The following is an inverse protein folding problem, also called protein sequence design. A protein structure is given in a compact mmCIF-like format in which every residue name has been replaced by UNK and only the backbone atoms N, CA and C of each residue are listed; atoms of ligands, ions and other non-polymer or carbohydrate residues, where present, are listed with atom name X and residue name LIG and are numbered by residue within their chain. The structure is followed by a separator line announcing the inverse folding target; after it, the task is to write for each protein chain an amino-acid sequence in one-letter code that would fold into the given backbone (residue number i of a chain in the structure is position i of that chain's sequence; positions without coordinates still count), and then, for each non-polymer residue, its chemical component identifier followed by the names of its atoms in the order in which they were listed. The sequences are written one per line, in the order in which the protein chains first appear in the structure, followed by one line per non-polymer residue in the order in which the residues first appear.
data_IF_638608508668
#
_entry.id   IF_638608508668
#
_cell.length_a   1.000
_cell.length_b   1.000
_cell.length_c   1.000
_cell.angle_alpha   90.00
_cell.angle_beta   90.00
_cell.angle_gamma   90.00
#
_symmetry.space_group_name_H-M   'P 1'
#
loop_
_entity.id
_entity.type
_entity.pdbx_description
1 polymer ?
#
# COMPACT_ATOMS: atom_id res chain seq x y z
N UNK A 1 -11.68 -49.22 -48.41
CA UNK A 1 -12.49 -48.09 -47.64
C UNK A 1 -11.72 -48.09 -46.39
N UNK A 2 -11.27 -46.87 -46.14
CA UNK A 2 -10.46 -46.53 -44.73
C UNK A 2 -11.57 -45.73 -44.08
N UNK A 3 -12.24 -45.92 -42.93
CA UNK A 3 -12.48 -44.55 -42.30
C UNK A 3 -11.71 -43.59 -41.37
N UNK A 4 -11.61 -42.93 -41.68
CA UNK A 4 -10.12 -42.01 -40.95
C UNK A 4 -11.57 -40.95 -39.77
N UNK A 5 -11.48 -41.48 -38.60
CA UNK A 5 -11.85 -41.34 -37.23
C UNK A 5 -11.01 -39.91 -37.10
N UNK A 6 -12.11 -38.70 -37.44
CA UNK A 6 -11.21 -37.77 -36.58
C UNK A 6 -11.66 -37.17 -35.75
N UNK A 7 -10.70 -37.40 -34.43
CA UNK A 7 -10.89 -37.03 -32.68
C UNK A 7 -10.76 -35.19 -32.86
N UNK A 8 -11.65 -34.29 -32.88
CA UNK A 8 -11.52 -33.55 -32.41
C UNK A 8 -11.57 -33.58 -30.95
N UNK A 9 -10.04 -33.37 -30.41
CA UNK A 9 -9.48 -32.61 -29.27
C UNK A 9 -9.91 -31.33 -29.23
N UNK A 10 -11.66 -30.97 -27.83
CA UNK A 10 -11.91 -29.64 -27.36
C UNK A 10 -10.51 -29.71 -26.12
N UNK A 11 -9.67 -28.49 -26.53
CA UNK A 11 -8.65 -28.37 -25.21
C UNK A 11 -9.82 -27.03 -24.97
N UNK A 12 -10.02 -27.32 -24.01
CA UNK A 12 -11.15 -26.35 -23.15
C UNK A 12 -10.06 -25.73 -22.09
N UNK A 13 -9.47 -24.48 -22.89
CA UNK A 13 -8.98 -23.51 -22.19
C UNK A 13 -9.70 -22.78 -20.82
N UNK A 14 -9.97 -23.31 -19.75
CA UNK A 14 -10.79 -22.80 -18.78
C UNK A 14 -9.61 -21.57 -18.13
N UNK A 15 -10.38 -20.37 -18.83
CA UNK A 15 -9.43 -18.91 -18.10
C UNK A 15 -10.09 -19.12 -17.04
N UNK A 16 -9.57 -19.23 -16.34
CA UNK A 16 -9.52 -18.74 -14.68
C UNK A 16 -9.65 -17.20 -14.66
N UNK A 17 -11.12 -16.37 -14.88
CA UNK A 17 -11.26 -15.10 -14.40
C UNK A 17 -10.51 -15.91 -13.02
N UNK A 18 -9.16 -14.45 -12.74
CA UNK A 18 -8.74 -13.95 -11.25
C UNK A 18 -9.96 -13.11 -11.12
N UNK A 19 -11.65 -12.74 -10.65
CA UNK A 19 -11.99 -11.69 -10.24
C UNK A 19 -10.94 -10.83 -9.33
N UNK A 20 -10.76 -10.17 -9.25
CA UNK A 20 -10.30 -9.15 -7.84
C UNK A 20 -11.39 -9.20 -6.95
N UNK A 21 -11.44 -10.54 -6.45
CA UNK A 21 -12.77 -9.50 -5.11
C UNK A 21 -12.09 -8.79 -4.48
N UNK A 22 -13.06 -7.45 -4.39
CA UNK A 22 -12.97 -6.63 -3.51
C UNK A 22 -12.70 -7.11 -2.10
N UNK A 23 -11.38 -7.37 -1.61
CA UNK A 23 -11.19 -8.19 -0.15
C UNK A 23 -10.83 -7.18 0.56
N UNK A 24 -11.60 -6.62 1.59
CA UNK A 24 -11.78 -6.14 3.09
C UNK A 24 -10.34 -6.59 3.27
N UNK A 25 -9.63 -5.72 3.33
CA UNK A 25 -8.54 -6.40 3.67
C UNK A 25 -8.55 -6.67 5.52
N UNK A 26 -7.90 -7.65 5.90
CA UNK A 26 -7.88 -7.75 7.27
C UNK A 26 -7.22 -8.63 8.15
N UNK A 27 -6.71 -8.40 9.74
CA UNK A 27 -5.40 -8.81 10.27
C UNK A 27 -5.64 -10.36 9.58
N UNK A 28 -4.25 -10.76 9.36
CA UNK A 28 -4.34 -12.48 8.88
C UNK A 28 -4.29 -12.56 7.70
N UNK A 29 -5.02 -11.63 6.50
CA UNK A 29 -4.81 -11.91 5.47
C UNK A 29 -4.02 -11.78 4.79
N UNK A 30 -3.10 -12.35 3.62
CA UNK A 30 -2.49 -11.88 2.78
C UNK A 30 -2.81 -10.54 2.28
N UNK A 31 -2.16 -9.97 2.02
CA UNK A 31 -2.36 -8.37 1.36
C UNK A 31 -2.91 -8.54 -0.42
N UNK A 32 -3.46 -8.17 -1.14
CA UNK A 32 -3.76 -8.24 -2.62
C UNK A 32 -1.83 -6.88 -3.18
N UNK A 33 -1.40 -7.60 -4.36
CA UNK A 33 -0.77 -6.21 -4.56
C UNK A 33 -0.97 -5.43 -5.16
N UNK A 34 -0.37 -4.65 -5.78
CA UNK A 34 -0.43 -3.01 -5.68
C UNK A 34 0.67 -2.57 -6.32
N UNK A 35 0.48 -1.78 -7.22
CA UNK A 35 1.70 -0.96 -8.39
C UNK A 35 1.37 0.63 -8.28
N UNK A 36 2.25 1.28 -7.89
CA UNK A 36 2.69 2.58 -7.56
C UNK A 36 3.90 3.74 -8.23
N UNK A 37 3.10 4.96 -8.48
CA UNK A 37 4.74 5.34 -8.72
C UNK A 37 4.97 6.57 -7.32
N UNK A 38 6.21 6.98 -7.49
CA UNK A 38 6.45 8.10 -6.44
C UNK A 38 6.46 9.42 -7.37
N UNK A 39 6.81 10.90 -7.19
CA UNK A 39 6.78 11.94 -7.66
C UNK A 39 7.92 11.82 -9.00
N UNK A 40 8.81 11.42 -9.04
CA UNK A 40 9.35 11.45 -9.93
C UNK A 40 9.34 10.34 -10.98
N UNK A 41 8.20 9.49 -10.93
CA UNK A 41 8.06 8.41 -11.31
C UNK A 41 8.13 7.37 -12.00
N UNK A 42 8.92 6.85 -10.40
CA UNK A 42 9.41 5.17 -10.38
C UNK A 42 8.45 4.61 -9.85
N UNK A 43 8.37 3.55 -10.36
CA UNK A 43 6.88 2.32 -10.13
C UNK A 43 7.98 2.05 -8.74
N UNK A 44 7.13 1.21 -7.78
CA UNK A 44 7.32 0.51 -6.87
C UNK A 44 5.92 -0.30 -6.49
N UNK A 45 6.28 -1.44 -6.14
CA UNK A 45 5.54 -2.70 -5.88
C UNK A 45 4.99 -3.49 -4.54
N UNK A 46 4.41 -4.31 -4.46
CA UNK A 46 4.74 -5.05 -3.03
C UNK A 46 6.00 -5.47 -3.22
N UNK A 47 6.68 -5.98 -3.91
CA UNK A 47 8.26 -6.44 -3.60
C UNK A 47 8.67 -5.85 -3.71
N UNK A 48 8.93 -4.31 -3.85
CA UNK A 48 10.10 -3.12 -3.82
C UNK A 48 10.84 -3.55 -2.58
N UNK A 49 10.49 -3.81 -1.64
CA UNK A 49 10.94 -3.66 0.10
C UNK A 49 10.77 -5.30 0.37
N UNK A 50 11.44 -6.20 -0.55
CA UNK A 50 10.87 -7.80 -0.18
C UNK A 50 11.80 -8.06 1.40
N UNK A 51 10.63 -9.00 2.01
CA UNK A 51 11.62 -9.82 3.61
C UNK A 51 11.76 -7.80 4.22
N UNK A 52 11.09 -7.24 4.47
CA UNK A 52 10.63 -6.46 5.08
C UNK A 52 9.56 -6.24 5.86
N UNK A 53 9.14 -5.83 7.03
CA UNK A 53 8.10 -5.27 7.64
C UNK A 53 7.80 -4.20 6.75
N UNK A 54 6.26 -3.85 6.94
CA UNK A 54 5.86 -2.77 6.15
C UNK A 54 5.34 -1.92 7.06
N UNK A 55 4.88 -0.59 7.34
CA UNK A 55 4.44 0.40 8.20
C UNK A 55 4.13 0.85 6.71
N UNK A 56 2.95 1.20 6.14
CA UNK A 56 1.91 2.02 5.00
C UNK A 56 1.07 2.66 5.40
N UNK A 57 1.36 4.33 5.07
CA UNK A 57 0.40 5.36 5.61
C UNK A 57 -0.64 5.48 4.26
N UNK A 58 -1.76 4.96 4.35
CA UNK A 58 -2.60 5.57 3.60
C UNK A 58 -3.66 6.54 3.57
N UNK A 59 -3.34 7.80 2.87
CA UNK A 59 -3.88 8.96 3.39
C UNK A 59 -4.34 9.99 2.42
N UNK A 60 -5.16 10.39 3.45
CA UNK A 60 -6.46 11.66 2.00
C UNK A 60 -5.36 12.78 2.70
N UNK A 61 -4.81 13.71 1.53
CA UNK A 61 -3.77 14.76 1.24
C UNK A 61 -4.31 15.86 2.65
N UNK A 62 -5.63 15.99 2.60
CA UNK A 62 -6.32 17.15 3.60
C UNK A 62 -5.81 16.64 5.08
N UNK A 63 -5.57 15.16 5.21
CA UNK A 63 -5.81 14.91 6.66
C UNK A 63 -4.27 14.46 7.30
N UNK A 64 -3.29 14.35 6.14
CA UNK A 64 -1.95 14.07 6.10
C UNK A 64 -0.56 14.11 7.31
N UNK A 65 -0.95 15.04 8.35
CA UNK A 65 -0.32 15.59 9.61
C UNK A 65 -1.05 14.20 10.77
N UNK A 66 -2.22 13.96 10.73
CA UNK A 66 -3.26 13.77 12.05
C UNK A 66 -2.53 12.98 12.36
N UNK A 67 -1.81 11.78 11.89
CA UNK A 67 -0.58 10.73 12.68
C UNK A 67 1.19 11.36 12.50
N UNK A 68 1.19 12.16 12.81
CA UNK A 68 3.00 12.44 12.63
C UNK A 68 3.11 12.49 13.96
N UNK A 69 2.56 12.52 15.14
CA UNK A 69 3.04 11.63 16.31
C UNK A 69 3.64 10.71 16.54
N UNK A 70 2.74 9.60 15.91
CA UNK A 70 2.96 8.37 16.15
C UNK A 70 3.63 7.86 14.70
N UNK A 71 4.18 8.60 13.60
CA UNK A 71 5.11 7.93 12.48
C UNK A 71 6.28 9.11 13.01
N UNK A 72 6.83 9.79 14.36
CA UNK A 72 7.75 10.03 14.34
C UNK A 72 8.33 9.39 15.82
N UNK A 73 7.28 9.00 16.46
CA UNK A 73 7.31 7.84 17.61
C UNK A 73 8.25 6.49 16.80
N UNK A 74 7.66 6.11 15.82
CA UNK A 74 8.09 4.40 15.47
C UNK A 74 9.48 5.32 14.36
N UNK A 75 9.25 6.23 14.11
CA UNK A 75 11.00 6.79 13.30
C UNK A 75 12.08 6.92 14.35
N UNK A 76 11.42 7.51 15.46
CA UNK A 76 12.66 6.97 16.59
C UNK A 76 13.20 5.71 16.76
N UNK A 77 12.21 4.82 17.04
CA UNK A 77 12.17 3.60 17.57
C UNK A 77 13.21 2.75 16.16
N UNK A 78 13.44 3.30 14.75
CA UNK A 78 13.97 3.03 13.91
C UNK A 78 15.17 2.98 14.26
N UNK A 79 15.82 4.58 14.73
CA UNK A 79 17.35 4.85 14.90
C UNK A 79 18.23 3.97 15.38
N UNK A 80 19.79 4.13 15.62
CA UNK A 80 20.20 3.66 16.18
C UNK A 80 20.03 3.41 17.72
N UNK A 81 20.47 2.02 18.56
CA UNK A 81 19.36 1.99 19.68
C UNK A 81 18.11 2.11 20.06
N UNK A 82 17.30 2.04 18.87
CA UNK A 82 15.45 1.73 18.92
C UNK A 82 15.31 0.32 18.82
N UNK A 83 14.51 0.01 18.87
CA UNK A 83 14.10 -1.71 19.27
C UNK A 83 13.75 -1.89 17.90
N UNK A 84 13.32 -1.23 16.35
CA UNK A 84 13.01 -1.56 15.07
C UNK A 84 14.17 -1.19 14.74
N UNK A 85 14.77 -2.94 13.86
CA UNK A 85 15.64 -3.03 13.18
C UNK A 85 15.18 -2.75 11.55
N UNK A 86 15.77 -1.13 11.09
CA UNK A 86 15.59 -0.38 10.44
C UNK A 86 16.35 -1.36 8.94
N UNK A 87 17.15 -2.54 8.89
CA UNK A 87 17.49 -3.17 7.84
C UNK A 87 16.01 -4.59 7.35
N UNK A 88 15.46 -4.68 8.63
CA UNK A 88 14.18 -5.36 8.37
C UNK A 88 12.77 -4.46 8.06
N UNK A 89 12.58 -2.85 8.35
CA UNK A 89 11.95 -2.32 8.07
C UNK A 89 11.54 -1.48 7.26
N UNK A 90 10.26 -0.69 6.92
CA UNK A 90 10.23 0.36 5.84
C UNK A 90 8.83 1.22 6.25
N UNK A 91 8.79 1.71 6.53
CA UNK A 91 8.00 3.11 6.64
C UNK A 91 7.95 3.95 5.43
N UNK A 92 6.52 4.10 4.85
CA UNK A 92 6.30 4.62 3.64
C UNK A 92 4.78 5.35 3.72
N UNK A 93 4.85 6.45 2.71
CA UNK A 93 3.33 6.43 2.38
C UNK A 93 2.45 6.56 1.32
N UNK A 94 1.48 6.06 0.91
CA UNK A 94 0.88 6.24 -0.48
C UNK A 94 -0.59 7.56 -0.19
N UNK A 95 -0.20 8.28 -1.29
CA UNK A 95 -1.66 9.34 -1.15
C UNK A 95 -2.82 9.00 -1.52
N UNK A 96 -4.10 8.70 -1.37
CA UNK A 96 -5.19 8.68 -2.39
C UNK A 96 -5.36 10.11 -2.67
N UNK A 97 -5.46 10.29 -4.28
CA UNK A 97 -5.43 11.24 -5.04
C UNK A 97 -6.77 11.34 -4.79
N UNK A 98 -7.58 10.36 -5.11
CA UNK A 98 -9.20 10.64 -5.00
C UNK A 98 -9.76 10.89 -4.26
N UNK A 99 -9.60 11.37 -2.88
CA UNK A 99 -10.16 11.61 -1.70
C UNK A 99 -10.25 13.19 -1.45
N UNK A 100 -9.20 13.98 -2.28
CA UNK A 100 -9.36 15.34 -2.98
C UNK A 100 -9.65 15.99 -4.04
N UNK A 101 -9.94 17.02 -3.77
CA UNK A 101 -10.23 18.47 -5.21
C UNK A 101 -9.16 18.55 -5.65
N UNK A 102 -8.39 18.53 -4.65
CA UNK A 102 -7.09 18.94 -5.55
C UNK A 102 -6.53 18.92 -6.42
N UNK A 103 -5.76 19.24 -7.82
CA UNK A 103 -5.32 18.85 -8.73
C UNK A 103 -3.97 17.93 -8.33
N UNK A 104 -3.73 16.78 -9.45
CA UNK A 104 -3.03 15.74 -8.89
C UNK A 104 -1.36 16.35 -9.05
N UNK A 105 -1.11 17.11 -10.15
CA UNK A 105 -0.12 18.00 -9.65
C UNK A 105 0.03 18.83 -8.91
N UNK A 106 -0.42 19.52 -8.00
CA UNK A 106 -0.58 19.93 -6.82
C UNK A 106 0.30 19.02 -5.80
N UNK A 107 -1.12 18.21 -5.50
CA UNK A 107 -0.45 16.66 -4.30
C UNK A 107 1.06 15.94 -4.82
N UNK A 108 1.31 15.91 -6.25
CA UNK A 108 2.84 15.44 -6.52
C UNK A 108 3.81 16.41 -5.89
N UNK A 109 3.40 17.68 -6.45
CA UNK A 109 5.01 18.81 -6.02
C UNK A 109 4.74 18.73 -4.27
N UNK A 110 3.69 18.39 -3.79
CA UNK A 110 3.87 18.95 -2.19
C UNK A 110 4.06 17.59 -1.85
N UNK A 111 3.99 16.30 -2.09
CA UNK A 111 4.55 15.45 -1.28
C UNK A 111 5.58 15.03 -1.68
N UNK A 112 6.02 15.28 -2.80
CA UNK A 112 7.38 14.68 -4.24
C UNK A 112 8.63 15.88 -2.55
N UNK A 113 8.22 17.05 -2.32
CA UNK A 113 8.66 18.17 -1.71
C UNK A 113 8.91 17.27 0.05
N UNK A 114 7.91 17.51 0.11
CA UNK A 114 7.38 16.07 2.14
C UNK A 114 8.42 14.80 1.95
N UNK A 115 8.37 13.93 1.19
CA UNK A 115 9.04 12.95 0.62
C UNK A 115 10.70 13.17 0.77
N UNK A 116 11.18 14.28 0.12
CA UNK A 116 13.22 14.96 -0.07
C UNK A 116 13.12 14.93 1.78
N UNK A 117 12.61 16.22 2.16
CA UNK A 117 12.78 16.73 3.27
C UNK A 117 12.35 15.86 4.36
N UNK A 118 11.96 14.86 5.35
CA UNK A 118 11.67 13.58 5.36
C UNK A 118 12.69 12.32 5.44
N UNK A 119 13.01 12.40 4.50
CA UNK A 119 14.15 11.50 3.54
C UNK A 119 13.10 10.12 3.73
N UNK A 120 12.26 10.24 3.11
CA UNK A 120 10.99 9.16 3.24
C UNK A 120 10.02 8.98 1.91
N UNK A 121 9.50 7.20 1.39
CA UNK A 121 9.25 7.37 0.48
C UNK A 121 7.61 8.09 0.35
N UNK A 122 6.66 8.25 -0.78
CA UNK A 122 5.71 8.64 -1.29
C UNK A 122 5.28 8.30 -2.11
N UNK A 123 4.37 7.48 -2.42
CA UNK A 123 3.54 7.06 -3.62
C UNK A 123 2.04 7.55 -3.74
N UNK A 124 1.60 7.49 -5.34
CA UNK A 124 0.57 7.83 -5.25
C UNK A 124 -0.40 6.48 -6.09
N UNK A 125 -1.65 7.18 -5.50
CA UNK A 125 -2.84 6.12 -5.40
C UNK A 125 -3.96 6.55 -6.53
N UNK A 126 -3.83 7.52 -7.62
CA UNK A 126 -4.57 8.29 -8.65
C UNK A 126 -6.18 7.26 -8.86
N UNK A 127 -6.33 6.14 -8.75
CA UNK A 127 -6.94 5.33 -9.05
C UNK A 127 -8.39 4.76 -8.12
N UNK A 128 -7.62 4.86 -6.37
CA UNK A 128 -7.73 4.51 -5.06
C UNK A 128 -8.28 2.93 -5.17
N UNK A 129 -6.93 2.50 -5.61
CA UNK A 129 -6.91 0.98 -6.03
C UNK A 129 -6.98 0.41 -4.74
N UNK A 130 -6.10 0.91 -3.60
CA UNK A 130 -6.32 0.36 -2.16
C UNK A 130 -7.94 0.97 -1.47
N UNK A 131 -8.78 1.55 -1.68
CA UNK A 131 -10.11 1.89 -1.76
C UNK A 131 -10.85 0.47 -1.58
N UNK A 132 -10.32 0.11 -3.37
CA UNK A 132 -10.98 -1.36 -3.78
C UNK A 132 -10.78 -2.30 -3.70
N UNK A 133 -9.24 -2.28 -3.66
CA UNK A 133 -8.68 -4.14 -3.44
C UNK A 133 -8.51 -4.05 -1.71
N UNK A 134 -8.47 -3.15 -1.02
CA UNK A 134 -8.19 -3.51 0.41
C UNK A 134 -9.70 -3.02 1.42
N UNK A 135 -10.28 -2.35 1.08
CA UNK A 135 -11.87 -2.04 1.56
C UNK A 135 -10.81 -0.42 2.67
N UNK A 136 -9.77 0.03 2.07
CA UNK A 136 -9.53 1.48 3.17
C UNK A 136 -10.50 2.52 2.77
N UNK A 137 -10.97 3.10 3.90
CA UNK A 137 -11.80 4.12 3.80
C UNK A 137 -11.40 5.40 3.27
N UNK A 138 -12.83 6.18 2.54
CA UNK A 138 -12.48 7.13 1.85
C UNK A 138 -12.02 8.72 2.62
N UNK A 139 -11.11 9.64 2.51
CA UNK A 139 -11.38 11.38 3.61
C UNK A 139 -10.79 10.34 4.95
N UNK A 140 -9.48 9.34 4.74
CA UNK A 140 -9.02 9.16 5.84
C UNK A 140 -7.57 8.96 6.27
N UNK A 141 -6.88 9.35 7.32
CA UNK A 141 -5.74 8.28 7.17
C UNK A 141 -5.76 7.01 8.22
N UNK A 142 -5.16 5.90 7.19
CA UNK A 142 -5.01 4.60 7.62
C UNK A 142 -3.60 3.99 7.45
N UNK A 143 -3.28 3.40 8.48
CA UNK A 143 -2.31 2.65 9.07
C UNK A 143 -2.39 1.36 8.75
N UNK A 144 -1.66 0.43 7.85
CA UNK A 144 -1.32 -0.69 7.68
C UNK A 144 0.10 -1.36 7.97
N UNK A 145 0.04 -2.26 8.69
CA UNK A 145 1.51 -3.28 8.81
C UNK A 145 1.20 -4.34 8.15
N UNK A 146 2.37 -4.69 7.30
CA UNK A 146 2.56 -5.78 6.94
C UNK A 146 3.69 -6.55 7.43
N UNK A 147 3.57 -8.14 7.27
CA UNK A 147 4.93 -8.73 7.96
C UNK A 147 5.72 -8.89 6.50
N UNK A 148 6.68 -9.53 7.07
CA UNK A 148 7.92 -9.21 5.45
C UNK A 148 7.17 -10.68 4.58
N UNK A 149 6.13 -11.46 4.71
CA UNK A 149 5.46 -12.87 3.52
C UNK A 149 3.95 -11.58 2.96
N UNK A 150 3.99 -10.38 3.91
CA UNK A 150 2.60 -9.50 3.11
C UNK A 150 1.57 -10.17 3.86
N UNK A 151 1.46 -10.53 4.99
CA UNK A 151 0.81 -10.58 5.90
C UNK A 151 0.26 -9.53 6.54
N UNK A 152 -1.16 -9.33 6.95
CA UNK A 152 -1.49 -7.98 7.64
C UNK A 152 -1.57 -8.19 8.67
N UNK A 153 -1.46 -7.50 10.21
CA UNK A 153 -0.92 -7.54 11.11
C UNK A 153 -1.31 -6.21 11.95
N UNK A 154 -1.82 -5.47 11.39
CA UNK A 154 -2.58 -4.16 11.98
C UNK A 154 -2.98 -3.21 10.80
N UNK A 155 -4.43 -2.72 11.38
CA UNK A 155 -4.87 -2.30 10.35
C UNK A 155 -4.85 -0.49 11.40
N UNK A 156 -5.11 0.35 11.50
CA UNK A 156 -5.49 1.81 12.13
C UNK A 156 -5.70 2.47 11.99
N UNK A 157 -7.32 2.85 12.04
CA UNK A 157 -7.94 3.72 10.85
C UNK A 157 -8.14 5.29 11.67
N UNK A 158 -8.02 6.18 11.26
CA UNK A 158 -7.81 8.01 11.70
C UNK A 158 -6.94 8.17 12.61
N UNK A 159 -6.95 9.07 13.75
CA UNK A 159 -6.25 8.97 14.83
C UNK A 159 -5.81 8.30 15.72
N UNK A 160 -4.32 7.65 15.65
CA UNK A 160 -3.74 6.95 16.85
C UNK A 160 -3.17 7.91 17.89
N UNK A 161 -4.47 7.38 18.82
CA UNK A 161 -3.76 7.76 20.59
C UNK A 161 -2.76 7.67 20.85
N UNK A 162 -1.45 8.79 21.45
CA UNK A 162 -0.47 8.12 22.18
C UNK A 162 -0.41 7.45 22.92
N UNK A 163 -1.45 6.53 23.67
CA UNK A 163 -1.47 5.16 24.12
C UNK A 163 -0.69 4.33 23.57
N UNK A 164 -0.60 4.11 21.88
CA UNK A 164 -0.35 2.76 21.58
C UNK A 164 0.71 3.05 20.75
N UNK A 165 1.66 4.14 21.01
CA UNK A 165 2.95 4.05 20.52
C UNK A 165 3.70 4.63 21.59
#
# INVERSE_FOLDING_TARGET
MKKLVLSIVVIAISMLSMNAQNVNLKVGDKAPDWVFTDADGNEFTMNSWKGKVLQINYVDPDVSDLNDPANDAIKKETKAGGRIDSEKFKGFGIVDTKSTWKPNMLIRTIAGNKAKKFDTTILFDYKGTLQEKWGLPKDNYTMVILDKDRVCRGIYKGEIPESKF
#
